data_IF_385520335990
#
_entry.id   IF_385520335990
#
_cell.length_a   1.000
_cell.length_b   1.000
_cell.length_c   1.000
_cell.angle_alpha   90.00
_cell.angle_beta   90.00
_cell.angle_gamma   90.00
#
_symmetry.space_group_name_H-M   'P 1'
#
loop_
_entity.id
_entity.type
_entity.pdbx_description
1 polymer ?
#
# COMPACT_ATOMS: atom_id res chain seq x y z
N UNK A 1 12.79 -13.69 4.05
CA UNK A 1 12.96 -13.31 2.40
C UNK A 1 14.06 -13.24 1.68
N UNK A 2 15.53 -13.45 2.52
CA UNK A 2 16.72 -13.96 1.45
C UNK A 2 16.35 -15.50 0.77
N UNK A 3 16.35 -16.41 1.35
CA UNK A 3 15.85 -17.53 1.41
C UNK A 3 15.12 -17.99 -0.17
N UNK A 4 13.91 -17.08 -0.47
CA UNK A 4 13.20 -16.49 -1.22
C UNK A 4 13.78 -15.84 -2.91
N UNK A 5 14.63 -14.98 -2.38
CA UNK A 5 15.62 -14.56 -3.54
C UNK A 5 16.58 -15.68 -4.11
N UNK A 6 17.06 -16.20 -3.23
CA UNK A 6 18.44 -17.34 -3.15
C UNK A 6 17.96 -18.37 -3.53
N UNK A 7 17.16 -19.38 -3.26
CA UNK A 7 16.63 -20.36 -3.43
C UNK A 7 15.03 -20.40 -4.37
N UNK A 8 14.06 -19.47 -4.78
CA UNK A 8 13.10 -19.53 -5.51
C UNK A 8 13.31 -17.94 -6.27
N UNK A 9 14.54 -17.72 -6.38
CA UNK A 9 14.71 -16.29 -7.56
C UNK A 9 13.01 -15.10 -7.33
N UNK A 10 12.87 -14.85 -6.37
CA UNK A 10 11.92 -14.00 -6.18
C UNK A 10 12.47 -12.82 -6.04
N UNK A 11 12.13 -11.62 -6.96
CA UNK A 11 12.98 -10.35 -6.84
C UNK A 11 11.67 -9.69 -6.45
N UNK A 12 10.30 -9.64 -5.73
CA UNK A 12 9.53 -8.68 -5.28
C UNK A 12 8.72 -9.21 -4.20
N UNK A 13 8.53 -8.99 -2.77
CA UNK A 13 7.78 -9.45 -1.87
C UNK A 13 6.24 -7.94 -2.16
N UNK A 14 5.65 -8.68 -2.23
CA UNK A 14 4.20 -8.28 -1.75
C UNK A 14 3.61 -8.03 -0.23
N UNK A 15 3.43 -6.87 0.77
CA UNK A 15 3.09 -6.81 1.85
C UNK A 15 1.82 -6.90 2.37
N UNK A 16 1.12 -7.66 1.98
CA UNK A 16 -0.46 -7.27 2.71
C UNK A 16 -0.85 -6.59 3.43
N UNK A 17 -0.75 -5.23 3.73
CA UNK A 17 -1.61 -4.34 5.60
C UNK A 17 -2.71 -4.46 5.36
N UNK A 18 -3.32 -5.93 5.91
CA UNK A 18 -4.65 -5.62 6.56
C UNK A 18 -5.68 -4.34 6.96
N UNK A 19 -6.91 -3.54 6.78
CA UNK A 19 -6.72 -2.22 7.17
C UNK A 19 -8.36 -2.53 8.49
N UNK A 20 -9.25 -3.38 8.22
CA UNK A 20 -10.42 -3.32 9.08
C UNK A 20 -10.58 -4.68 9.56
N UNK A 21 -9.91 -5.74 9.05
CA UNK A 21 -10.19 -6.94 9.62
C UNK A 21 -9.48 -7.41 10.97
N UNK A 22 -9.86 -7.93 11.22
CA UNK A 22 -9.25 -8.71 13.00
C UNK A 22 -7.62 -8.05 13.00
N UNK A 23 -7.08 -7.63 13.88
CA UNK A 23 -5.69 -6.96 13.83
C UNK A 23 -5.07 -6.86 12.95
N UNK A 24 -6.08 -5.91 11.83
CA UNK A 24 -5.79 -5.17 10.96
C UNK A 24 -5.34 -3.47 11.23
N UNK A 25 -4.87 -2.47 10.45
CA UNK A 25 -4.33 -1.18 10.78
C UNK A 25 -5.44 -0.32 11.62
N UNK A 26 -6.62 -0.19 11.35
CA UNK A 26 -7.82 0.55 12.19
C UNK A 26 -7.92 -0.83 13.19
N UNK A 27 -7.27 -1.63 13.33
CA UNK A 27 -7.92 -2.57 14.28
C UNK A 27 -6.91 -3.77 15.24
N UNK A 28 -6.38 -2.41 16.01
CA UNK A 28 -5.46 -3.02 16.98
C UNK A 28 -4.18 -3.27 16.47
N UNK A 29 -3.95 -3.66 15.14
CA UNK A 29 -2.52 -4.40 14.33
C UNK A 29 -1.64 -3.05 13.63
N UNK A 30 -1.71 -1.83 14.15
CA UNK A 30 -1.12 -0.73 13.65
C UNK A 30 0.65 -0.94 13.96
N UNK A 31 0.85 -0.97 15.36
CA UNK A 31 2.26 -1.03 15.50
C UNK A 31 2.80 -2.25 14.80
N UNK A 32 1.99 -3.48 15.04
CA UNK A 32 2.70 -4.45 13.89
C UNK A 32 3.03 -4.59 13.23
N UNK A 33 1.81 -3.83 12.07
CA UNK A 33 1.80 -3.81 10.86
C UNK A 33 3.41 -2.50 10.88
N UNK A 34 3.22 -1.23 11.25
CA UNK A 34 4.01 -0.20 10.92
C UNK A 34 5.65 -1.29 11.42
N UNK A 35 5.61 -1.84 12.51
CA UNK A 35 7.04 -2.96 12.42
C UNK A 35 7.42 -3.42 11.31
N UNK A 36 6.65 -4.93 10.88
CA UNK A 36 6.35 -5.05 9.56
C UNK A 36 7.00 -4.50 8.29
N UNK A 37 6.38 -3.40 7.95
CA UNK A 37 6.75 -2.42 6.83
C UNK A 37 8.12 -2.04 6.92
N UNK A 38 8.71 -1.92 8.08
CA UNK A 38 10.22 -1.39 8.07
C UNK A 38 10.76 -2.29 7.67
N UNK A 39 10.51 -3.70 8.77
CA UNK A 39 11.21 -4.76 8.70
C UNK A 39 11.42 -5.34 7.17
N UNK A 40 10.48 -5.18 6.14
CA UNK A 40 10.16 -5.93 4.89
C UNK A 40 10.88 -4.69 3.88
N UNK A 41 10.32 -3.51 4.05
CA UNK A 41 11.11 -2.49 3.18
C UNK A 41 12.59 -2.59 2.98
N UNK A 42 13.12 -2.62 4.57
CA UNK A 42 15.06 -2.90 4.51
C UNK A 42 15.27 -3.79 4.03
N UNK A 43 14.84 -5.26 4.77
CA UNK A 43 15.36 -6.33 4.09
C UNK A 43 15.16 -6.66 1.98
N UNK A 44 14.03 -5.96 1.30
CA UNK A 44 13.85 -5.56 0.52
C UNK A 44 15.20 -5.10 -0.45
N UNK A 45 15.71 -4.03 0.56
CA UNK A 45 16.52 -3.24 0.08
C UNK A 45 17.90 -3.79 -0.23
N UNK A 46 18.14 -4.21 0.89
CA UNK A 46 19.76 -4.94 1.16
C UNK A 46 19.91 -5.90 0.35
N UNK A 47 18.86 -6.79 -0.31
CA UNK A 47 18.56 -7.97 -1.02
C UNK A 47 18.41 -7.81 -2.02
N UNK A 48 18.56 -6.54 -2.95
CA UNK A 48 18.42 -5.80 -4.06
C UNK A 48 17.02 -6.60 -4.73
N UNK A 49 16.00 -6.53 -4.14
CA UNK A 49 14.15 -6.98 -4.21
C UNK A 49 13.22 -5.60 -4.17
N UNK A 50 12.50 -5.63 -5.13
CA UNK A 50 11.04 -4.68 -4.91
C UNK A 50 10.36 -5.04 -3.57
N UNK A 51 9.36 -4.28 -3.43
CA UNK A 51 8.78 -4.34 -2.08
C UNK A 51 7.51 -3.65 -2.72
N UNK A 52 6.14 -3.95 -2.67
CA UNK A 52 4.72 -4.03 -2.66
C UNK A 52 4.49 -3.51 -1.01
N UNK A 53 4.00 -2.20 -0.80
CA UNK A 53 3.40 -1.56 0.56
C UNK A 53 2.11 -1.67 -0.21
N UNK A 54 1.87 -2.71 0.27
CA UNK A 54 -0.34 -2.75 0.09
C UNK A 54 -0.94 -2.30 0.92
N UNK A 55 -2.06 -1.38 0.48
CA UNK A 55 -3.25 -1.12 1.73
C UNK A 55 -4.40 -1.97 1.47
N UNK A 56 -4.20 -2.84 1.99
CA UNK A 56 -5.02 -4.35 1.90
C UNK A 56 -6.33 -4.08 2.50
N UNK A 57 -7.11 -3.15 1.79
CA UNK A 57 -8.48 -2.84 1.45
C UNK A 57 -9.35 -4.02 0.81
N UNK A 58 -10.09 -4.97 1.14
CA UNK A 58 -10.94 -5.85 0.74
C UNK A 58 -12.05 -5.12 0.07
N UNK A 59 -13.18 -6.25 0.10
CA UNK A 59 -14.75 -5.75 -0.52
C UNK A 59 -15.15 -4.18 0.08
N UNK A 60 -14.33 -3.82 0.54
CA UNK A 60 -15.39 -2.38 1.39
C UNK A 60 -14.73 -1.14 0.73
N UNK A 61 -15.55 -0.09 0.40
CA UNK A 61 -15.79 1.05 -0.55
C UNK A 61 -14.35 1.87 0.72
N UNK A 62 -12.91 1.86 -0.49
CA UNK A 62 -11.89 2.50 0.45
C UNK A 62 -12.00 3.88 0.73
N UNK A 63 -13.08 4.40 0.30
CA UNK A 63 -13.73 6.28 0.77
C UNK A 63 -13.66 5.76 2.55
N UNK A 64 -14.09 4.59 2.99
CA UNK A 64 -14.47 4.51 4.39
C UNK A 64 -13.08 5.07 5.42
N UNK A 65 -12.01 4.49 5.09
CA UNK A 65 -10.56 4.47 5.44
C UNK A 65 -10.18 5.35 4.84
N UNK A 66 -10.59 6.20 4.13
CA UNK A 66 -9.48 7.33 3.17
C UNK A 66 -8.69 8.26 4.37
N UNK A 67 -8.97 8.75 5.23
CA UNK A 67 -8.18 9.34 5.99
C UNK A 67 -7.48 8.76 6.67
N UNK A 68 -7.34 7.39 7.03
CA UNK A 68 -6.18 6.64 7.99
C UNK A 68 -5.33 6.39 6.50
N UNK A 69 -6.17 5.88 5.26
CA UNK A 69 -4.65 6.02 4.22
C UNK A 69 -3.94 7.14 3.79
N UNK A 70 -5.09 7.96 3.80
CA UNK A 70 -3.85 9.18 3.70
C UNK A 70 -2.56 9.37 4.51
N UNK A 71 -3.06 9.64 5.99
CA UNK A 71 -1.94 9.12 7.26
C UNK A 71 -0.78 8.45 6.69
N UNK A 72 -1.41 7.09 6.40
CA UNK A 72 -0.72 6.17 6.14
C UNK A 72 0.35 6.19 5.24
N UNK A 73 -0.04 6.39 3.96
CA UNK A 73 0.34 6.98 2.55
C UNK A 73 1.69 8.35 2.50
N UNK A 74 0.92 9.28 3.51
CA UNK A 74 1.78 10.05 4.00
C UNK A 74 3.21 9.75 4.74
N UNK A 75 3.25 8.77 5.59
CA UNK A 75 4.13 8.39 6.22
C UNK A 75 5.08 8.01 5.34
N UNK A 76 4.67 6.50 5.11
CA UNK A 76 5.48 5.62 3.92
C UNK A 76 5.82 6.17 2.75
N UNK A 77 5.58 6.92 2.06
CA UNK A 77 5.80 7.83 1.34
C UNK A 77 6.99 8.81 1.75
N UNK A 78 6.78 9.75 2.79
CA UNK A 78 8.19 10.44 3.39
C UNK A 78 9.28 9.93 3.60
N UNK A 79 8.97 8.60 4.55
CA UNK A 79 10.02 7.90 4.94
C UNK A 79 10.71 7.16 3.49
N UNK A 80 9.92 6.82 2.55
CA UNK A 80 10.78 5.79 1.56
C UNK A 80 11.03 6.71 0.37
N UNK A 81 10.76 8.27 0.59
CA UNK A 81 10.91 9.23 -0.91
C UNK A 81 12.21 8.51 -1.52
N UNK A 82 13.25 8.02 -1.19
CA UNK A 82 14.68 8.05 -1.91
C UNK A 82 14.78 7.26 -2.13
N UNK A 83 13.56 5.79 -2.43
CA UNK A 83 14.11 4.86 -2.29
C UNK A 83 13.43 4.06 -3.87
N UNK A 84 14.11 3.79 -4.67
CA UNK A 84 13.80 2.95 -5.65
C UNK A 84 13.07 1.41 -5.86
N UNK A 85 13.25 0.82 -5.00
CA UNK A 85 13.00 -0.23 -4.70
C UNK A 85 11.14 -0.95 -4.15
N UNK A 86 10.27 1.28 -3.81
CA UNK A 86 9.40 1.06 -2.62
C UNK A 86 8.03 1.19 -4.28
N UNK A 87 7.10 -0.12 -4.17
CA UNK A 87 5.88 0.27 -4.76
C UNK A 87 4.86 0.20 -3.72
N UNK A 88 3.83 1.48 -4.33
CA UNK A 88 2.59 1.71 -3.08
C UNK A 88 1.27 1.15 -3.87
N UNK A 89 0.63 -0.07 -3.33
CA UNK A 89 -0.30 -0.42 -3.71
C UNK A 89 -1.34 0.46 -2.86
N UNK A 90 -2.76 1.20 -3.31
CA UNK A 90 -3.17 2.03 -2.65
C UNK A 90 -4.55 1.53 -2.75
N UNK A 91 -5.38 0.36 -3.09
CA UNK A 91 -6.50 -0.48 -2.70
C UNK A 91 -6.41 -1.57 -3.14
N UNK A 92 -6.41 -2.60 -2.23
CA UNK A 92 -6.21 -4.40 -3.13
C UNK A 92 -7.00 -4.36 -4.08
N UNK A 93 -8.56 -4.83 -3.16
CA UNK A 93 -9.44 -5.44 -3.92
C UNK A 93 -10.78 -4.70 -3.91
N UNK A 94 -11.55 -3.56 -4.06
CA UNK A 94 -12.36 -2.53 -3.96
C UNK A 94 -13.19 -2.95 -4.51
N UNK A 95 -14.55 -3.75 -3.84
CA UNK A 95 -16.07 -4.29 -4.40
C UNK A 95 -17.10 -3.22 -4.78
N UNK A 96 -17.89 -3.29 -5.47
CA UNK A 96 -19.00 -2.59 -5.51
C UNK A 96 -19.13 -1.24 -5.61
N UNK A 97 -18.56 -0.71 -5.88
CA UNK A 97 -17.59 0.47 -6.20
C UNK A 97 -17.73 1.14 -7.88
N UNK A 98 -18.54 1.57 -7.66
CA UNK A 98 -17.89 2.31 -8.74
C UNK A 98 -16.76 3.20 -9.88
N UNK A 99 -16.25 2.75 -11.18
CA UNK A 99 -14.92 3.06 -11.28
C UNK A 99 -14.71 4.71 -11.40
N UNK A 100 -16.29 5.19 -11.93
CA UNK A 100 -15.92 7.24 -11.85
C UNK A 100 -17.57 7.53 -11.74
N UNK A 101 -17.74 8.41 -11.14
CA UNK A 101 -19.37 8.74 -10.35
C UNK A 101 -18.61 10.50 -10.56
N UNK A 102 -17.26 10.35 -10.06
CA UNK A 102 -17.52 12.43 -9.88
C UNK A 102 -16.88 12.58 -8.58
N UNK A 103 -16.83 11.76 -7.60
CA UNK A 103 -16.49 12.32 -5.98
C UNK A 103 -16.11 10.87 -5.36
N UNK A 104 -17.19 10.09 -5.30
CA UNK A 104 -17.57 9.03 -3.98
C UNK A 104 -17.19 7.84 -5.43
N UNK A 105 -15.91 7.28 -5.87
CA UNK A 105 -15.35 6.65 -6.92
C UNK A 105 -14.36 6.34 -6.49
N UNK A 106 -13.52 4.89 -7.01
CA UNK A 106 -12.26 4.33 -7.38
C UNK A 106 -11.48 5.18 -7.81
N UNK A 107 -11.89 5.91 -9.04
CA UNK A 107 -10.99 6.89 -9.68
C UNK A 107 -10.19 8.30 -8.96
N UNK A 108 -11.61 8.46 -7.62
CA UNK A 108 -11.35 10.24 -7.47
C UNK A 108 -10.61 9.31 -6.01
N UNK A 109 -10.66 8.17 -5.07
CA UNK A 109 -9.87 7.78 -4.18
C UNK A 109 -8.39 7.39 -4.70
N UNK A 110 -8.25 7.06 -5.87
CA UNK A 110 -6.84 6.51 -6.45
C UNK A 110 -6.27 7.74 -6.65
N UNK A 111 -6.68 8.68 -7.03
CA UNK A 111 -6.53 10.12 -7.88
C UNK A 111 -5.77 10.94 -6.35
N UNK A 112 -6.97 10.67 -5.44
CA UNK A 112 -6.03 11.52 -4.20
C UNK A 112 -5.28 10.66 -3.54
N UNK A 113 -5.13 9.66 -3.39
CA UNK A 113 -4.10 9.34 -2.84
C UNK A 113 -2.91 9.34 -2.96
N UNK A 114 -2.77 9.04 -4.74
CA UNK A 114 -1.23 9.00 -5.81
C UNK A 114 -1.05 10.77 -5.13
N UNK A 115 -2.00 11.45 -5.11
CA UNK A 115 -1.26 12.95 -5.21
C UNK A 115 -0.86 13.46 -3.86
N UNK A 116 -1.46 12.78 -2.96
CA UNK A 116 -0.30 12.98 -1.15
C UNK A 116 0.73 12.05 -1.50
N UNK A 117 0.86 10.65 -2.16
CA UNK A 117 2.28 10.24 -2.38
C UNK A 117 3.56 11.39 -3.35
N UNK A 118 2.96 11.97 -3.71
CA UNK A 118 3.39 12.75 -4.83
C UNK A 118 3.73 13.89 -3.67
N UNK A 119 2.97 14.63 -3.35
CA UNK A 119 2.83 15.71 -2.52
C UNK A 119 4.59 15.36 -1.41
N UNK A 120 4.53 14.17 -1.09
CA UNK A 120 5.58 13.98 -0.46
C UNK A 120 6.96 13.69 -0.78
N UNK A 121 6.97 13.84 -2.24
CA UNK A 121 8.29 13.96 -3.40
C UNK A 121 8.42 12.81 -3.63
N UNK A 122 7.27 11.59 -3.22
CA UNK A 122 7.95 10.33 -3.58
C UNK A 122 7.89 9.95 -5.27
N UNK A 123 8.67 9.17 -5.98
CA UNK A 123 8.57 8.69 -7.13
C UNK A 123 8.47 7.57 -7.10
N UNK A 124 7.75 6.86 -6.27
CA UNK A 124 7.59 5.61 -6.27
C UNK A 124 6.28 5.25 -6.98
N UNK A 125 6.43 3.88 -7.87
CA UNK A 125 5.20 3.28 -8.43
C UNK A 125 4.14 3.23 -7.99
N UNK A 126 3.13 3.76 -8.32
CA UNK A 126 1.54 3.29 -7.57
C UNK A 126 0.82 2.40 -8.25
N UNK A 127 -0.08 1.45 -7.46
CA UNK A 127 -0.77 0.56 -8.14
C UNK A 127 -1.95 1.00 -7.75
N UNK A 128 -3.19 0.90 -8.31
CA UNK A 128 -4.17 1.48 -8.55
C UNK A 128 -5.26 0.05 -8.45
N UNK A 129 -6.26 -0.22 -7.48
CA UNK A 129 -7.23 -1.52 -7.59
C UNK A 129 -8.11 -1.23 -8.61
N UNK A 130 -8.90 -2.48 -8.94
CA UNK A 130 -10.10 -2.26 -9.80
C UNK A 130 -11.12 -2.74 -9.16
N UNK A 131 -12.78 -2.50 -10.04
CA UNK A 131 -13.87 -2.77 -8.95
C UNK A 131 -14.37 -3.99 -8.72
N UNK A 132 -14.35 -5.29 -9.73
CA UNK A 132 -14.38 -6.37 -9.27
C UNK A 132 -13.30 -7.03 -9.09
N UNK A 133 -12.36 -6.80 -7.57
CA UNK A 133 -11.51 -8.23 -7.65
C UNK A 133 -10.09 -8.06 -8.41
#
# INVERSE_FOLDING_TARGET
>A
MQTLRDEWGVNLLRMACYVTQYNGYTNGGQSLIDSKIVEGVQAAKELGMYVIVDWHIHEENPHTTKTVAEQFFKKYATLYKDYDNVIFEICNEPTGIQWYTGGNDLYSYCKDIAGIIRDCGSKALIVCGTNNW
#
